data_IF_324263681009
#
_entry.id   IF_324263681009
#
_cell.length_a   1.000
_cell.length_b   1.000
_cell.length_c   1.000
_cell.angle_alpha   90.00
_cell.angle_beta   90.00
_cell.angle_gamma   90.00
#
_symmetry.space_group_name_H-M   'P 1'
#
loop_
_entity.id
_entity.type
_entity.pdbx_description
1 polymer ?
#
# COMPACT_ATOMS: atom_id res chain seq x y z
N UNK A 1 -2.27 -15.13 4.77
CA UNK A 1 -2.75 -16.01 4.27
C UNK A 1 -3.60 -15.30 2.71
N UNK A 2 -3.56 -15.16 2.06
CA UNK A 2 -4.05 -14.47 0.69
C UNK A 2 -4.88 -15.46 -0.46
N UNK A 3 -5.86 -15.57 -0.47
CA UNK A 3 -6.76 -16.75 -1.30
C UNK A 3 -7.29 -15.85 -2.32
N UNK A 4 -6.89 -16.20 -3.45
CA UNK A 4 -7.03 -15.58 -4.77
C UNK A 4 -7.71 -16.38 -5.27
N UNK A 5 -9.56 -16.26 -5.28
CA UNK A 5 -10.07 -17.31 -6.03
C UNK A 5 -11.02 -16.82 -7.06
N UNK A 6 -10.38 -17.32 -8.56
CA UNK A 6 -10.29 -16.77 -10.21
C UNK A 6 -11.83 -16.74 -10.12
N UNK A 7 -13.09 -16.26 -10.20
CA UNK A 7 -14.27 -16.42 -10.96
C UNK A 7 -14.68 -15.52 -11.62
N UNK A 8 -14.71 -15.74 -12.93
CA UNK A 8 -15.21 -14.88 -14.03
C UNK A 8 -15.07 -13.17 -14.17
N UNK A 9 -13.47 -13.05 -14.58
CA UNK A 9 -12.42 -11.85 -14.98
C UNK A 9 -12.65 -11.06 -14.06
N UNK A 10 -13.31 -10.57 -13.07
CA UNK A 10 -13.04 -9.80 -12.16
C UNK A 10 -12.72 -10.24 -11.10
N UNK A 11 -11.00 -9.29 -10.82
CA UNK A 11 -10.42 -9.29 -9.48
C UNK A 11 -10.71 -8.80 -8.38
N UNK A 12 -11.30 -9.86 -7.24
CA UNK A 12 -11.54 -8.46 -6.38
C UNK A 12 -10.61 -9.23 -4.94
N UNK A 13 -9.91 -7.38 -5.28
CA UNK A 13 -8.53 -7.23 -3.87
C UNK A 13 -9.33 -7.04 -2.43
N UNK A 14 -9.43 -8.21 -2.11
CA UNK A 14 -9.81 -8.19 0.04
C UNK A 14 -8.25 -8.32 0.78
N UNK A 15 -8.93 -6.63 0.92
CA UNK A 15 -7.98 -6.35 2.16
C UNK A 15 -7.93 -6.66 3.33
N UNK A 16 -6.77 -8.03 3.14
CA UNK A 16 -6.30 -8.31 4.26
C UNK A 16 -5.73 -7.51 5.05
N UNK A 17 -6.01 -7.30 6.77
CA UNK A 17 -5.17 -6.27 7.40
C UNK A 17 -4.03 -7.03 7.81
N UNK A 18 -2.97 -6.95 6.71
CA UNK A 18 -1.68 -7.69 6.69
C UNK A 18 -0.90 -6.36 7.08
N UNK A 19 0.50 -6.92 7.58
CA UNK A 19 1.20 -5.74 7.89
C UNK A 19 1.55 -5.41 6.46
N UNK A 20 1.81 -3.89 6.58
CA UNK A 20 2.15 -3.01 5.27
C UNK A 20 3.76 -2.82 5.79
N UNK A 21 4.50 -2.65 4.70
CA UNK A 21 5.60 -1.96 4.40
C UNK A 21 5.58 -1.24 5.26
N UNK A 22 4.99 0.12 5.67
CA UNK A 22 4.66 0.89 6.29
C UNK A 22 5.27 0.48 7.77
N UNK A 23 4.43 -0.38 7.86
CA UNK A 23 4.30 -0.90 9.76
C UNK A 23 5.61 -1.88 9.40
N UNK A 24 5.71 -2.63 8.71
CA UNK A 24 7.04 -3.17 9.29
C UNK A 24 8.65 -2.71 9.14
N UNK A 25 8.24 -1.34 8.66
CA UNK A 25 9.68 -0.11 8.79
C UNK A 25 9.61 0.29 10.27
N UNK A 26 8.50 0.73 10.35
CA UNK A 26 8.08 1.24 11.71
C UNK A 26 8.88 -0.05 12.60
N UNK A 27 8.24 -1.09 12.62
CA UNK A 27 8.66 -1.76 13.78
C UNK A 27 10.22 -2.21 13.34
N UNK A 28 11.18 -2.08 12.58
CA UNK A 28 12.42 -2.30 12.01
C UNK A 28 13.25 -0.93 13.06
N UNK A 29 12.98 0.24 12.62
CA UNK A 29 12.91 1.24 13.21
C UNK A 29 12.88 0.82 14.92
N UNK A 30 11.66 0.83 15.20
CA UNK A 30 11.57 0.65 16.74
C UNK A 30 12.63 -1.10 17.53
N UNK A 31 12.44 -1.39 16.54
CA UNK A 31 13.71 -2.35 16.98
C UNK A 31 15.28 -1.92 17.32
N UNK A 32 15.71 -1.51 16.51
CA UNK A 32 16.99 -0.45 16.24
C UNK A 32 17.07 0.71 17.37
N UNK A 33 16.23 1.00 17.90
CA UNK A 33 16.25 2.32 18.45
C UNK A 33 16.01 1.44 19.89
N UNK A 34 15.58 0.45 20.07
CA UNK A 34 15.50 -0.58 21.67
C UNK A 34 17.03 -0.98 21.33
N UNK A 35 17.31 -1.59 20.56
CA UNK A 35 18.48 -2.05 20.59
C UNK A 35 20.12 -1.42 20.93
N UNK A 36 19.74 -0.44 20.58
CA UNK A 36 20.90 0.68 20.64
C UNK A 36 20.59 1.36 21.81
N UNK A 37 19.65 1.85 22.59
CA UNK A 37 19.05 2.24 23.88
C UNK A 37 19.71 0.88 25.05
N UNK A 38 19.88 -0.05 24.91
CA UNK A 38 20.28 -0.52 25.62
C UNK A 38 22.09 -0.75 25.59
N UNK A 39 22.62 -0.15 24.67
CA UNK A 39 23.83 -0.64 24.73
C UNK A 39 24.85 0.80 25.28
N UNK A 40 25.11 0.59 26.48
CA UNK A 40 25.87 1.23 27.63
C UNK A 40 27.12 1.76 26.69
N UNK A 41 27.35 2.97 26.73
CA UNK A 41 28.64 3.39 26.14
C UNK A 41 29.91 3.03 26.06
N UNK A 42 29.90 2.62 27.72
CA UNK A 42 31.70 2.28 28.15
C UNK A 42 31.65 1.03 28.79
N UNK A 43 31.30 -0.27 28.39
CA UNK A 43 31.78 -1.38 28.93
C UNK A 43 32.81 -2.19 27.71
N UNK A 44 33.61 -1.68 26.94
CA UNK A 44 34.80 -2.31 26.32
C UNK A 44 35.99 -3.21 27.33
N UNK A 45 35.29 -3.21 28.85
CA UNK A 45 35.38 -4.05 29.31
C UNK A 45 34.73 -5.57 29.54
N UNK A 46 35.19 -6.61 29.79
CA UNK A 46 35.04 -8.16 29.90
C UNK A 46 34.14 -8.38 30.97
N UNK A 47 32.57 -7.51 30.92
CA UNK A 47 30.99 -7.62 31.86
C UNK A 47 31.15 -8.68 31.43
N UNK A 48 30.51 -10.37 32.53
CA UNK A 48 29.75 -11.17 32.21
C UNK A 48 28.63 -10.42 31.59
N UNK A 49 28.12 -11.12 30.21
CA UNK A 49 27.29 -11.48 29.64
C UNK A 49 25.89 -11.62 30.68
N UNK A 50 25.08 -10.30 30.83
CA UNK A 50 23.56 -10.59 31.16
C UNK A 50 22.94 -11.74 29.97
N UNK A 51 22.60 -12.60 30.99
CA UNK A 51 21.88 -13.51 30.12
C UNK A 51 20.41 -13.03 29.51
N UNK A 52 19.80 -12.19 30.37
CA UNK A 52 18.34 -11.83 30.04
C UNK A 52 18.80 -10.71 28.89
N UNK A 53 19.94 -9.80 28.54
CA UNK A 53 19.81 -9.35 27.39
C UNK A 53 20.56 -9.76 25.98
N UNK A 54 20.77 -11.23 26.27
CA UNK A 54 21.07 -12.28 24.93
C UNK A 54 19.08 -12.28 24.43
N UNK A 55 18.44 -13.18 25.79
CA UNK A 55 17.06 -13.74 25.55
C UNK A 55 16.70 -12.31 24.55
N UNK A 56 16.66 -11.37 25.37
CA UNK A 56 15.70 -9.36 24.36
C UNK A 56 16.71 -10.29 23.48
N UNK A 57 17.81 -9.91 22.88
CA UNK A 57 18.48 -10.15 21.50
C UNK A 57 18.12 -11.16 20.57
N UNK A 58 17.69 -12.28 21.18
CA UNK A 58 17.18 -13.11 20.36
C UNK A 58 15.65 -12.90 20.13
N UNK A 59 14.57 -12.77 20.96
CA UNK A 59 13.53 -12.10 20.78
C UNK A 59 13.28 -10.91 19.86
N UNK A 60 14.25 -10.22 19.66
CA UNK A 60 14.00 -9.28 18.46
C UNK A 60 14.33 -9.48 17.51
N UNK A 61 15.08 -10.45 16.99
CA UNK A 61 15.67 -11.07 16.09
C UNK A 61 15.00 -11.93 15.06
N UNK A 62 13.77 -13.02 16.51
CA UNK A 62 12.96 -13.80 15.48
C UNK A 62 11.42 -12.75 15.46
N UNK A 63 11.62 -11.58 16.08
CA UNK A 63 10.20 -10.37 15.53
C UNK A 63 10.43 -10.00 14.51
N UNK A 64 11.98 -9.35 13.88
CA UNK A 64 12.47 -8.99 12.62
C UNK A 64 12.35 -9.73 11.64
N UNK A 65 12.89 -10.71 12.26
CA UNK A 65 12.37 -12.13 10.73
C UNK A 65 11.30 -12.46 10.17
N UNK A 66 10.45 -12.32 11.48
CA UNK A 66 8.76 -11.96 10.85
C UNK A 66 8.28 -11.08 9.83
N UNK A 67 9.27 -9.90 10.27
CA UNK A 67 8.65 -8.50 9.30
C UNK A 67 9.56 -9.05 8.08
N UNK A 68 10.96 -9.36 7.97
CA UNK A 68 11.56 -9.14 6.67
C UNK A 68 10.92 -10.25 5.88
N UNK A 69 10.54 -11.65 6.27
CA UNK A 69 9.60 -12.63 5.76
C UNK A 69 8.06 -11.76 4.89
N UNK A 70 7.93 -10.69 5.55
CA UNK A 70 6.03 -10.48 5.56
C UNK A 70 6.92 -9.53 4.13
N UNK A 71 7.54 -8.33 4.19
CA UNK A 71 7.73 -7.50 3.15
C UNK A 71 8.33 -8.67 2.27
N UNK A 72 9.00 -9.65 1.92
CA UNK A 72 9.53 -10.25 0.95
C UNK A 72 8.14 -10.99 0.63
N UNK A 73 7.62 -11.77 0.74
CA UNK A 73 6.23 -12.23 1.08
C UNK A 73 5.36 -11.35 0.20
N UNK A 74 5.01 -10.04 0.02
CA UNK A 74 4.35 -9.09 0.15
C UNK A 74 4.72 -8.50 -1.17
N UNK A 75 6.29 -8.34 -1.26
CA UNK A 75 6.56 -7.84 -2.41
C UNK A 75 6.70 -8.84 -3.75
N UNK A 76 6.66 -9.80 -3.40
CA UNK A 76 6.66 -11.21 -4.52
C UNK A 76 5.58 -11.42 -4.95
N UNK A 77 4.19 -10.61 -4.25
CA UNK A 77 2.41 -10.82 -4.54
C UNK A 77 2.31 -9.46 -5.26
N UNK A 78 3.04 -8.41 -4.79
CA UNK A 78 2.70 -6.66 -5.73
C UNK A 78 3.42 -5.59 -6.41
N UNK A 79 4.95 -6.53 -6.40
CA UNK A 79 5.74 -5.72 -7.07
C UNK A 79 5.98 -6.00 -8.29
N UNK A 80 6.17 -4.98 -9.05
CA UNK A 80 6.34 -5.48 -10.77
C UNK A 80 7.68 -6.42 -10.51
N UNK A 81 7.53 -7.43 -11.68
CA UNK A 81 8.18 -8.21 -11.95
C UNK A 81 9.84 -8.10 -12.24
N UNK A 82 10.02 -6.98 -13.28
CA UNK A 82 11.61 -6.15 -13.48
C UNK A 82 11.98 -5.44 -12.03
N UNK A 83 11.33 -5.36 -10.71
CA UNK A 83 11.66 -4.54 -9.82
C UNK A 83 12.07 -5.19 -8.49
N UNK A 84 11.74 -6.72 -8.64
CA UNK A 84 11.75 -7.65 -7.54
C UNK A 84 13.32 -7.72 -7.37
N UNK A 85 14.15 -7.76 -8.09
CA UNK A 85 15.86 -8.58 -7.68
C UNK A 85 16.63 -7.15 -6.78
N UNK A 86 16.05 -6.24 -7.46
CA UNK A 86 16.33 -4.71 -6.72
C UNK A 86 15.97 -4.34 -4.91
N UNK A 87 14.65 -4.86 -4.91
CA UNK A 87 13.94 -5.23 -4.02
C UNK A 87 14.41 -5.99 -2.86
N UNK A 88 14.62 -7.26 -3.24
CA UNK A 88 15.97 -8.25 -2.69
C UNK A 88 17.01 -8.10 -2.02
N UNK A 89 17.61 -7.15 -2.96
CA UNK A 89 19.00 -6.33 -3.01
C UNK A 89 19.22 -5.55 -1.85
N UNK A 90 18.08 -4.68 -2.01
CA UNK A 90 17.83 -3.44 -0.86
C UNK A 90 17.29 -3.87 0.46
N UNK A 91 16.33 -4.78 0.40
CA UNK A 91 15.95 -5.73 2.10
C UNK A 91 17.18 -6.23 2.48
N UNK A 92 18.08 -6.80 1.73
CA UNK A 92 18.79 -7.94 2.20
C UNK A 92 19.80 -6.90 3.01
N UNK A 93 20.53 -5.64 2.09
CA UNK A 93 21.38 -4.83 2.93
C UNK A 93 20.67 -4.17 4.23
N UNK A 94 19.50 -4.00 3.87
CA UNK A 94 18.45 -3.11 5.34
C UNK A 94 18.99 -4.64 6.72
N UNK A 95 18.39 -5.70 6.10
CA UNK A 95 17.97 -6.69 6.84
C UNK A 95 20.21 -6.80 7.81
N UNK A 96 20.99 -7.18 6.89
CA UNK A 96 22.36 -7.03 7.51
C UNK A 96 22.89 -5.98 8.42
N UNK A 97 22.28 -4.43 7.98
CA UNK A 97 22.56 -4.02 8.78
C UNK A 97 21.72 -4.01 9.93
N UNK A 98 20.32 -4.13 10.06
CA UNK A 98 19.38 -4.23 11.50
C UNK A 98 20.20 -5.27 12.19
N UNK A 99 20.76 -6.10 11.67
CA UNK A 99 20.96 -7.96 12.60
C UNK A 99 22.84 -7.57 13.20
N UNK A 100 23.27 -6.54 12.43
CA UNK A 100 24.74 -5.83 12.91
C UNK A 100 24.45 -5.25 14.09
N UNK A 101 23.39 -4.20 13.81
CA UNK A 101 23.50 -3.12 14.84
C UNK A 101 22.08 -4.14 16.49
N UNK A 102 22.01 -5.23 16.38
CA UNK A 102 21.10 -5.98 17.63
C UNK A 102 21.87 -6.81 17.83
N UNK A 103 22.86 -7.07 16.93
CA UNK A 103 24.34 -8.42 18.00
C UNK A 103 25.62 -7.51 18.55
N UNK A 104 25.28 -6.15 18.26
CA UNK A 104 26.59 -4.90 18.97
C UNK A 104 27.72 -5.62 18.31
N UNK A 105 27.92 -6.33 16.74
CA UNK A 105 28.91 -6.43 16.28
C UNK A 105 29.59 -5.04 15.46
N UNK A 106 28.01 -3.97 14.97
CA UNK A 106 28.62 -3.15 14.46
C UNK A 106 28.97 -1.33 15.09
N UNK A 107 30.34 -1.41 15.15
CA UNK A 107 30.41 -0.51 15.96
C UNK A 107 29.75 1.43 15.64
N UNK A 108 28.76 0.76 15.48
CA UNK A 108 27.24 1.86 15.16
C UNK A 108 27.21 3.26 16.28
N UNK A 109 28.29 3.62 17.05
CA UNK A 109 27.97 4.83 17.96
C UNK A 109 27.93 6.04 17.68
N UNK A 110 27.90 5.98 16.17
CA UNK A 110 27.76 7.37 15.45
C UNK A 110 27.26 7.60 14.81
N UNK A 111 25.88 7.06 13.85
CA UNK A 111 24.96 7.08 13.54
C UNK A 111 23.92 6.14 12.62
N UNK A 112 22.70 6.26 14.62
CA UNK A 112 21.75 5.35 14.63
C UNK A 112 20.78 6.23 13.68
N UNK A 113 21.02 7.51 13.78
CA UNK A 113 19.76 8.22 12.59
C UNK A 113 19.79 7.82 10.85
N UNK A 114 21.35 7.82 10.40
CA UNK A 114 21.80 7.39 9.29
C UNK A 114 20.63 5.72 9.14
N UNK A 115 21.36 5.31 10.29
CA UNK A 115 20.34 3.69 10.31
C UNK A 115 19.21 3.51 9.68
N UNK A 116 18.27 4.54 11.33
CA UNK A 116 16.88 4.92 10.64
C UNK A 116 16.86 5.71 9.46
N UNK A 117 17.18 6.70 9.10
CA UNK A 117 17.25 6.85 7.51
C UNK A 117 17.01 6.01 6.34
N UNK A 118 17.94 5.28 6.21
CA UNK A 118 18.28 4.13 5.71
C UNK A 118 16.79 2.91 5.47
N UNK A 119 16.56 2.91 6.70
CA UNK A 119 15.48 1.96 6.97
C UNK A 119 13.43 3.15 6.45
N UNK A 120 14.17 4.01 6.69
CA UNK A 120 12.89 4.85 6.12
C UNK A 120 12.78 5.13 4.78
N UNK A 121 13.89 5.44 4.38
CA UNK A 121 14.84 5.72 2.63
C UNK A 121 14.29 4.25 2.08
N UNK A 122 14.20 3.36 2.97
CA UNK A 122 13.37 1.92 1.92
C UNK A 122 11.88 1.79 1.95
N UNK A 123 11.36 2.55 2.83
CA UNK A 123 9.90 1.92 3.40
C UNK A 123 9.69 3.25 1.99
N UNK A 124 10.10 4.72 2.13
CA UNK A 124 9.64 5.56 1.23
C UNK A 124 9.97 5.02 -0.40
N UNK A 125 10.98 4.35 -1.09
CA UNK A 125 11.04 3.85 -2.06
C UNK A 125 10.08 2.83 -2.40
N UNK A 126 9.85 1.97 -1.93
CA UNK A 126 9.08 1.02 -2.25
C UNK A 126 7.37 0.90 -1.34
N UNK A 127 7.06 1.05 -0.50
CA UNK A 127 5.60 1.69 0.05
C UNK A 127 4.53 1.53 -1.50
N UNK A 128 4.62 2.45 -2.76
CA UNK A 128 4.67 3.18 -4.32
C UNK A 128 3.83 1.66 -4.65
N UNK A 129 4.78 0.59 -4.52
CA UNK A 129 4.66 -0.58 -5.13
C UNK A 129 4.25 -2.20 -4.43
N UNK A 130 4.27 -1.95 -3.17
CA UNK A 130 3.79 -2.72 -2.55
C UNK A 130 2.58 -2.50 -1.33
N UNK A 131 2.00 -1.42 -1.16
CA UNK A 131 1.17 -0.44 -0.20
C UNK A 131 0.82 0.51 -1.29
N UNK A 132 0.62 0.13 -2.33
CA UNK A 132 -0.04 1.47 -3.29
C UNK A 132 -1.36 2.18 -2.14
N UNK A 133 -1.32 3.41 -2.60
CA UNK A 133 -2.27 4.51 -1.29
C UNK A 133 -3.99 4.06 -2.67
N UNK A 134 -4.38 3.51 -1.34
CA UNK A 134 -5.87 3.17 -1.60
C UNK A 134 -6.61 3.85 -2.74
N UNK A 135 -7.47 3.57 -3.75
CA UNK A 135 -7.86 4.16 -4.70
C UNK A 135 -8.73 5.26 -4.28
N UNK A 136 -8.58 6.34 -4.75
CA UNK A 136 -9.08 7.61 -4.49
C UNK A 136 -11.13 7.52 -4.08
N UNK A 137 -11.46 6.97 -5.82
CA UNK A 137 -12.81 6.98 -5.73
C UNK A 137 -13.01 5.08 -5.79
N UNK A 138 -13.65 5.11 -4.46
CA UNK A 138 -14.32 3.47 -4.24
C UNK A 138 -15.34 3.34 -4.40
N UNK A 139 -15.58 2.21 -4.70
CA UNK A 139 -16.74 1.53 -5.52
C UNK A 139 -17.55 0.48 -4.32
N UNK A 140 -18.27 0.13 -3.80
CA UNK A 140 -18.77 -0.77 -2.33
C UNK A 140 -19.63 -1.60 -3.24
N UNK A 141 -20.08 -2.24 -3.62
CA UNK A 141 -20.66 -3.52 -4.41
C UNK A 141 -22.03 -3.88 -3.03
N UNK A 142 -21.22 -3.75 -1.66
CA UNK A 142 -23.13 -4.43 -0.96
C UNK A 142 -23.97 -4.02 -1.19
N UNK A 143 -23.81 -2.03 -1.25
CA UNK A 143 -24.56 -1.15 -1.49
C UNK A 143 -24.46 -0.39 -2.05
N UNK A 144 -23.49 -0.58 -3.59
CA UNK A 144 -23.78 -0.35 -4.50
C UNK A 144 -23.24 1.54 -4.37
N UNK A 145 -22.00 1.87 -3.17
CA UNK A 145 -22.34 3.02 -3.28
C UNK A 145 -20.75 3.12 -3.60
N UNK A 146 -20.75 4.78 -4.06
CA UNK A 146 -19.35 5.47 -5.04
C UNK A 146 -18.96 6.44 -3.75
N UNK A 147 -17.46 6.33 -3.39
CA UNK A 147 -16.83 6.73 -2.29
C UNK A 147 -15.65 8.14 -2.95
N UNK A 148 -15.81 9.32 -2.65
CA UNK A 148 -14.50 9.85 -3.29
C UNK A 148 -13.27 10.13 -1.71
N UNK A 149 -12.60 9.86 -1.70
CA UNK A 149 -11.39 10.02 -0.71
C UNK A 149 -12.42 10.13 0.95
N UNK A 150 -13.19 8.62 0.85
CA UNK A 150 -14.07 8.71 1.97
C UNK A 150 -15.54 9.56 2.40
N UNK A 151 -15.76 10.36 1.03
CA UNK A 151 -17.10 10.95 0.70
C UNK A 151 -17.89 10.27 0.15
N UNK A 152 -18.91 9.98 0.74
CA UNK A 152 -20.23 8.98 -0.02
C UNK A 152 -20.26 10.20 -0.87
N UNK A 153 -20.82 9.71 -2.34
CA UNK A 153 -21.00 10.59 -3.72
C UNK A 153 -22.76 10.27 -4.05
N UNK A 154 -22.53 8.74 -4.40
CA UNK A 154 -23.41 8.26 -4.38
C UNK A 154 -23.97 6.93 -3.89
N UNK A 155 -25.17 6.54 -3.08
CA UNK A 155 -25.64 5.06 -2.70
C UNK A 155 -26.89 4.20 -3.63
N UNK A 156 -26.62 3.43 -3.20
CA UNK A 156 -27.97 2.46 -4.50
C UNK A 156 -28.08 3.21 -5.61
N UNK A 157 -27.07 2.94 -6.42
CA UNK A 157 -27.03 2.89 -7.89
C UNK A 157 -27.56 1.93 -8.27
N UNK A 158 -28.15 2.31 -9.76
CA UNK A 158 -28.32 1.18 -10.67
C UNK A 158 -27.30 0.04 -10.71
N UNK A 159 -27.52 -1.24 -11.06
CA UNK A 159 -26.47 -2.22 -11.01
C UNK A 159 -25.76 -1.94 -12.48
N UNK A 160 -26.38 -0.99 -13.26
CA UNK A 160 -25.58 -0.85 -15.04
C UNK A 160 -24.92 0.24 -14.56
N UNK A 161 -25.41 1.76 -13.83
CA UNK A 161 -24.81 2.52 -13.36
C UNK A 161 -23.29 2.44 -12.09
N UNK A 162 -23.38 1.67 -11.34
CA UNK A 162 -22.60 1.51 -10.77
C UNK A 162 -21.27 0.10 -11.56
N UNK A 163 -21.94 -0.52 -12.29
CA UNK A 163 -20.83 -1.04 -12.88
C UNK A 163 -20.36 -0.45 -14.12
N UNK A 164 -21.17 0.87 -14.44
CA UNK A 164 -20.27 1.79 -15.17
C UNK A 164 -19.49 2.40 -14.50
N UNK A 165 -19.40 3.05 -13.47
CA UNK A 165 -18.40 3.59 -12.23
C UNK A 165 -17.23 2.82 -11.91
N UNK A 166 -17.32 1.84 -11.53
CA UNK A 166 -16.65 0.72 -11.66
C UNK A 166 -15.70 0.61 -12.04
N UNK A 167 -15.90 0.32 -13.60
CA UNK A 167 -15.18 0.18 -14.78
C UNK A 167 -13.94 1.18 -15.03
N UNK A 168 -14.67 2.54 -14.64
CA UNK A 168 -13.63 3.81 -14.93
C UNK A 168 -12.63 3.92 -13.48
N UNK A 169 -13.46 3.72 -12.43
CA UNK A 169 -12.57 3.17 -11.40
C UNK A 169 -11.15 2.33 -11.33
N UNK A 170 -12.14 1.18 -12.16
CA UNK A 170 -10.84 0.00 -12.01
C UNK A 170 -9.61 0.75 -13.13
N UNK A 171 -9.81 1.78 -14.05
CA UNK A 171 -9.15 1.77 -15.28
C UNK A 171 -7.95 3.30 -14.48
N UNK A 172 -8.72 3.79 -14.41
CA UNK A 172 -8.18 5.01 -13.43
C UNK A 172 -6.16 5.27 -12.99
N UNK A 173 -5.81 6.26 -13.45
CA UNK A 173 -6.20 7.71 -14.57
C UNK A 173 -6.12 7.40 -15.91
N UNK A 174 -6.55 6.28 -16.92
CA UNK A 174 -6.42 6.09 -17.78
C UNK A 174 -7.68 6.06 -18.60
N UNK A 175 -7.85 6.52 -19.24
CA UNK A 175 -9.46 6.50 -20.58
C UNK A 175 -9.78 5.05 -20.90
N UNK A 176 -11.03 4.75 -20.44
CA UNK A 176 -11.77 3.70 -20.99
C UNK A 176 -12.31 3.67 -22.46
N UNK A 177 -11.90 3.26 -23.30
CA UNK A 177 -12.09 3.35 -24.66
C UNK A 177 -13.94 2.75 -25.08
N UNK A 178 -14.41 3.23 -25.94
CA UNK A 178 -15.67 3.06 -26.36
C UNK A 178 -16.17 1.36 -26.69
N UNK A 179 -15.26 0.70 -26.88
CA UNK A 179 -15.41 -0.29 -27.03
C UNK A 179 -15.01 -1.15 -26.07
N UNK A 180 -14.66 -1.18 -24.94
CA UNK A 180 -14.46 -1.61 -24.07
C UNK A 180 -16.07 -1.38 -23.12
N UNK A 181 -16.38 -0.03 -22.55
CA UNK A 181 -17.81 -0.04 -22.09
C UNK A 181 -18.63 -0.35 -22.81
N UNK A 182 -19.03 -0.87 -24.49
CA UNK A 182 -19.86 -1.37 -24.82
C UNK A 182 -20.08 -3.01 -24.49
N UNK A 183 -18.57 -3.44 -24.17
CA UNK A 183 -18.47 -5.00 -24.51
C UNK A 183 -18.78 -5.15 -22.79
N UNK A 184 -18.25 -4.42 -21.41
CA UNK A 184 -18.33 -4.74 -20.60
C UNK A 184 -19.64 -5.00 -19.25
N UNK A 185 -20.58 -3.72 -19.57
CA UNK A 185 -21.93 -3.70 -18.68
C UNK A 185 -22.60 -4.19 -19.48
N UNK A 186 -23.52 -5.26 -19.26
CA UNK A 186 -24.73 -5.56 -19.45
C UNK A 186 -26.11 -4.72 -19.54
N UNK A 187 -26.59 -3.45 -20.56
CA UNK A 187 -27.02 -2.39 -20.54
C UNK A 187 -26.26 -1.57 -21.05
N UNK A 188 -25.31 -1.41 -20.97
CA UNK A 188 -24.49 -0.09 -22.16
C UNK A 188 -23.86 -0.62 -23.59
N UNK A 189 -24.81 -1.10 -23.65
CA UNK A 189 -24.71 -1.68 -24.95
C UNK A 189 -25.34 -0.58 -26.09
N UNK A 190 -24.97 -0.03 -26.63
CA UNK A 190 -25.54 0.27 -28.04
C UNK A 190 -25.68 2.52 -27.93
N UNK A 191 -26.34 2.93 -28.14
CA UNK A 191 -26.61 4.66 -27.67
C UNK A 191 -27.03 4.88 -26.41
N UNK A 192 -27.06 3.67 -25.36
CA UNK A 192 -27.25 3.80 -23.88
C UNK A 192 -26.48 4.34 -22.96
N UNK A 193 -25.14 4.43 -23.79
CA UNK A 193 -23.99 4.86 -22.66
C UNK A 193 -24.21 6.73 -22.21
N UNK A 194 -24.56 7.42 -22.93
CA UNK A 194 -25.07 8.87 -22.42
C UNK A 194 -26.03 8.47 -21.88
N UNK A 195 -27.32 7.47 -22.04
CA UNK A 195 -28.33 7.81 -21.33
C UNK A 195 -27.65 7.35 -19.95
N UNK A 196 -26.67 6.30 -19.61
CA UNK A 196 -26.37 5.98 -18.17
C UNK A 196 -25.60 7.04 -17.26
N UNK A 197 -24.78 7.88 -17.59
CA UNK A 197 -23.86 8.74 -17.95
C UNK A 197 -24.79 10.03 -17.48
N UNK A 198 -26.17 10.18 -18.27
CA UNK A 198 -27.11 11.12 -17.48
C UNK A 198 -28.09 10.60 -16.80
N UNK A 199 -28.03 9.78 -16.35
CA UNK A 199 -28.74 8.99 -15.35
C UNK A 199 -28.16 8.80 -13.79
N UNK A 200 -26.18 9.53 -13.47
CA UNK A 200 -26.23 9.22 -12.40
C UNK A 200 -26.04 10.47 -12.14
N UNK A 201 -26.33 10.53 -10.67
CA UNK A 201 -26.17 11.50 -9.67
C UNK A 201 -25.34 12.57 -10.07
N UNK A 202 -25.28 13.82 -9.86
CA UNK A 202 -24.82 14.92 -10.32
C UNK A 202 -23.61 14.87 -10.03
N UNK A 203 -22.87 14.47 -8.48
CA UNK A 203 -21.76 15.04 -7.71
C UNK A 203 -21.14 13.71 -8.36
N UNK A 204 -21.20 12.52 -9.22
CA UNK A 204 -20.73 11.31 -9.63
C UNK A 204 -20.81 11.51 -11.58
N UNK A 205 -21.62 12.30 -11.63
CA UNK A 205 -21.71 12.72 -13.49
C UNK A 205 -20.10 13.45 -13.35
N UNK A 206 -20.42 14.54 -12.50
CA UNK A 206 -19.20 15.87 -12.90
C UNK A 206 -17.99 15.16 -12.62
N UNK A 207 -17.48 14.16 -12.06
CA UNK A 207 -16.24 13.38 -11.89
C UNK A 207 -16.19 12.53 -13.49
N UNK A 208 -16.75 12.45 -14.26
CA UNK A 208 -17.05 11.57 -15.86
C UNK A 208 -16.59 12.47 -16.98
N UNK A 209 -15.36 12.48 -17.90
CA UNK A 209 -15.60 13.60 -18.49
C UNK A 209 -15.71 12.00 -20.02
N UNK A 210 -16.07 12.66 -20.87
CA UNK A 210 -16.11 12.39 -22.36
C UNK A 210 -15.87 12.81 -23.37
N UNK A 211 -14.57 11.94 -24.22
CA UNK A 211 -14.16 12.76 -25.55
C UNK A 211 -14.43 11.47 -26.98
N UNK A 212 -13.40 11.63 -27.48
CA UNK A 212 -13.78 11.03 -29.23
C UNK A 212 -12.89 9.73 -28.27
N UNK A 213 -12.32 9.52 -27.45
CA UNK A 213 -11.48 8.30 -27.09
C UNK A 213 -12.50 7.02 -26.40
N UNK A 214 -13.38 7.84 -25.49
CA UNK A 214 -13.80 7.13 -24.26
C UNK A 214 -14.63 7.77 -23.21
N UNK A 215 -14.48 7.40 -21.86
CA UNK A 215 -14.69 8.15 -20.86
C UNK A 215 -13.40 7.92 -19.74
N UNK A 216 -13.30 8.99 -19.46
CA UNK A 216 -12.09 9.17 -18.36
C UNK A 216 -12.78 9.90 -16.78
N UNK A 217 -12.44 9.30 -15.66
CA UNK A 217 -12.13 9.90 -14.19
C UNK A 217 -11.44 11.62 -14.16
N UNK A 218 -11.76 12.37 -14.07
CA UNK A 218 -11.65 13.45 -13.82
C UNK A 218 -11.76 13.73 -12.33
N UNK A 219 -10.16 13.19 -11.32
CA UNK A 219 -10.98 13.71 -9.86
C UNK A 219 -10.13 15.00 -9.57
N UNK A 220 -11.19 15.84 -8.56
CA UNK A 220 -10.52 17.07 -8.28
C UNK A 220 -9.12 16.75 -7.61
N UNK A 221 -8.07 18.05 -7.32
CA UNK A 221 -6.80 17.44 -6.99
C UNK A 221 -7.05 17.68 -5.71
N UNK A 222 -6.51 16.47 -5.30
CA UNK A 222 -6.60 15.66 -3.50
C UNK A 222 -6.18 17.46 -2.89
N UNK A 223 -7.33 18.15 -1.91
CA UNK A 223 -6.95 19.01 -1.18
C UNK A 223 -5.94 17.91 0.05
N UNK A 224 -4.67 18.56 -0.46
CA UNK A 224 -3.91 18.10 0.75
C UNK A 224 -4.18 18.78 2.03
N UNK A 225 -4.86 17.61 3.23
CA UNK A 225 -5.29 17.98 3.78
C UNK A 225 -4.65 19.30 5.18
N UNK A 226 -4.67 20.55 5.22
CA UNK A 226 -4.08 21.13 5.57
C UNK A 226 -4.32 20.50 7.16
N UNK A 227 -3.04 20.68 7.23
CA UNK A 227 -2.43 20.46 9.01
C UNK A 227 -3.02 21.74 9.56
N UNK A 228 -4.41 21.23 10.12
CA UNK A 228 -4.74 21.48 11.25
C UNK A 228 -3.87 21.11 12.83
N UNK A 229 -3.02 21.97 12.60
CA UNK A 229 -2.38 22.17 13.89
C UNK A 229 -3.64 22.96 15.21
N UNK A 230 -4.24 21.66 15.89
CA UNK A 230 -5.20 22.49 16.57
C UNK A 230 -3.73 22.68 18.19
#
# INVERSE_FOLDING_TARGET
MTVSQQSDGITYHIVSAGLTIERSVAAVVSALVRATSHLSPLSLGTAPADPGADQRRREWSDELETHFAAMRRRARQLCPPPMLPQFEDDLTEIEATVRGAITGRVVLFWDLDQHVEQVKGFGRRWVPYIDPPPPRLRCDETDRSVRLDGRVLATELKREEFAFVQMLAARYPDPVPWRTVTNAAPGCRGKNQTRVLNALPAAVRNLIESDATGYALRLPPKLSTGVQTA
#
